data_IF_399712344776
#
_entry.id   IF_399712344776
#
_cell.length_a   1.000
_cell.length_b   1.000
_cell.length_c   1.000
_cell.angle_alpha   90.00
_cell.angle_beta   90.00
_cell.angle_gamma   90.00
#
_symmetry.space_group_name_H-M   'P 1'
#
loop_
_entity.id
_entity.type
_entity.pdbx_description
1 polymer ?
#
# COMPACT_ATOMS: atom_id res chain seq x y z
N UNK A 1 56.60 11.21 5.98
CA UNK A 1 55.63 9.15 6.20
C UNK A 1 55.58 9.48 7.73
N UNK A 2 54.51 9.29 8.01
CA UNK A 2 53.19 8.48 7.82
C UNK A 2 51.94 9.33 7.84
N UNK A 3 51.16 8.91 7.23
CA UNK A 3 49.73 10.03 6.67
C UNK A 3 48.01 9.10 7.96
N UNK A 4 48.08 10.41 8.34
CA UNK A 4 46.59 9.43 9.03
C UNK A 4 45.62 9.52 7.95
N UNK A 5 45.16 8.30 7.80
CA UNK A 5 43.74 7.77 6.98
C UNK A 5 42.79 8.38 7.36
N UNK A 6 42.26 9.33 7.12
CA UNK A 6 41.29 9.59 6.99
C UNK A 6 39.64 9.03 6.75
N UNK A 7 39.26 8.34 7.60
CA UNK A 7 37.83 7.32 7.20
C UNK A 7 36.87 7.68 6.24
N UNK A 8 37.12 7.99 5.19
CA UNK A 8 35.79 8.16 4.24
C UNK A 8 34.30 7.40 4.31
N UNK A 9 34.02 7.73 5.18
CA UNK A 9 32.35 7.13 5.18
C UNK A 9 31.76 6.73 3.49
N UNK A 10 31.78 5.70 2.60
CA UNK A 10 31.05 5.47 1.22
C UNK A 10 29.88 6.49 1.40
N UNK A 11 29.79 7.40 0.25
CA UNK A 11 29.02 7.94 -0.31
C UNK A 11 28.32 7.20 -0.96
N UNK A 12 26.53 7.24 -0.55
CA UNK A 12 25.50 6.65 -1.92
C UNK A 12 25.34 5.46 -1.05
N UNK A 13 24.62 4.95 -0.04
CA UNK A 13 23.74 4.36 0.08
C UNK A 13 22.53 4.76 -0.59
N UNK A 14 21.93 4.97 -1.47
CA UNK A 14 20.33 5.02 -1.83
C UNK A 14 19.12 4.80 0.17
N UNK A 15 19.14 6.01 0.47
CA UNK A 15 18.25 6.18 0.78
C UNK A 15 17.12 5.68 0.64
N UNK A 16 15.59 4.25 0.84
CA UNK A 16 14.93 4.55 0.10
C UNK A 16 14.03 5.58 0.05
N UNK A 17 13.79 6.29 -1.11
CA UNK A 17 13.53 7.30 -1.32
C UNK A 17 11.98 6.38 -1.38
N UNK A 18 11.31 6.83 -0.31
CA UNK A 18 9.84 6.90 -0.52
C UNK A 18 9.36 8.18 -0.24
N UNK A 19 9.74 8.96 -1.39
CA UNK A 19 9.50 10.28 -1.86
C UNK A 19 8.34 10.22 -2.81
N UNK A 20 7.35 9.70 -2.13
CA UNK A 20 5.67 9.88 -2.73
C UNK A 20 5.40 10.98 -3.70
N UNK A 21 5.69 10.84 -5.22
CA UNK A 21 5.10 11.49 -5.61
C UNK A 21 3.66 12.32 -5.23
N UNK A 22 3.59 13.17 -4.68
CA UNK A 22 2.37 14.09 -4.36
C UNK A 22 1.58 14.70 -5.81
N UNK A 23 0.32 14.36 -5.83
CA UNK A 23 -0.47 14.98 -6.85
C UNK A 23 -0.81 16.45 -6.30
N UNK A 24 -1.04 17.52 -7.29
CA UNK A 24 -1.60 17.93 -7.04
C UNK A 24 -3.18 18.65 -7.98
N UNK A 25 -4.25 17.98 -7.46
CA UNK A 25 -5.67 18.49 -8.38
C UNK A 25 -6.05 19.77 -8.06
N UNK A 26 -5.86 20.06 -9.12
CA UNK A 26 -6.91 21.49 -9.21
C UNK A 26 -7.91 21.24 -9.02
N UNK A 27 -8.84 21.28 -7.87
CA UNK A 27 -10.44 22.01 -7.98
C UNK A 27 -10.96 22.95 -8.03
N UNK A 28 -12.03 23.65 -8.54
CA UNK A 28 -12.70 25.17 -8.68
C UNK A 28 -12.65 25.57 -7.55
N UNK A 29 -12.38 24.84 -5.97
CA UNK A 29 -12.34 25.65 -4.41
C UNK A 29 -10.62 25.81 -3.80
N UNK A 30 -9.65 25.20 -4.82
CA UNK A 30 -8.45 25.12 -4.16
C UNK A 30 -7.41 23.99 -4.76
N UNK A 31 -6.14 24.04 -4.47
CA UNK A 31 -5.37 22.80 -4.70
C UNK A 31 -5.84 21.92 -3.43
N UNK A 32 -5.56 20.39 -4.04
CA UNK A 32 -5.77 19.35 -3.14
C UNK A 32 -4.53 18.72 -3.73
N UNK A 33 -3.55 18.19 -2.34
CA UNK A 33 -2.64 16.86 -2.75
C UNK A 33 -3.22 16.02 -2.01
N UNK A 34 -2.75 15.35 -2.90
CA UNK A 34 -3.34 14.15 -2.29
C UNK A 34 -2.21 12.84 -3.01
N UNK A 35 -2.02 11.78 -2.43
CA UNK A 35 -1.36 10.68 -2.08
C UNK A 35 -1.59 9.74 -3.69
N UNK A 36 -0.84 9.18 -4.40
CA UNK A 36 -1.60 8.32 -4.93
C UNK A 36 -1.90 7.09 -4.76
N UNK A 37 -1.86 6.69 -3.19
CA UNK A 37 -2.51 5.41 -2.84
C UNK A 37 -4.34 6.35 -1.96
N UNK A 38 -3.91 7.34 -1.68
CA UNK A 38 -5.34 8.06 -1.55
C UNK A 38 -6.28 8.19 -2.96
N UNK A 39 -5.63 8.53 -3.67
CA UNK A 39 -6.44 8.21 -4.77
C UNK A 39 -7.12 6.92 -5.55
N UNK A 40 -6.29 5.80 -5.39
CA UNK A 40 -6.25 4.68 -5.78
C UNK A 40 -7.41 4.22 -5.15
N UNK A 41 -7.34 4.18 -3.59
CA UNK A 41 -8.27 3.80 -2.43
C UNK A 41 -9.80 4.64 -2.92
N UNK A 42 -9.95 5.72 -3.69
CA UNK A 42 -11.19 6.55 -3.87
C UNK A 42 -12.03 6.04 -4.93
N UNK A 43 -10.45 4.88 -5.65
CA UNK A 43 -11.25 4.23 -6.78
C UNK A 43 -11.35 3.23 -6.91
N UNK A 44 -11.48 2.43 -4.97
CA UNK A 44 -11.48 1.15 -4.72
C UNK A 44 -10.47 0.27 -5.06
N UNK A 45 -9.31 1.13 -4.91
CA UNK A 45 -7.86 -0.03 -5.23
C UNK A 45 -7.12 0.30 -4.37
N UNK A 46 -7.00 -1.26 -3.67
CA UNK A 46 -6.02 -1.60 -2.67
C UNK A 46 -4.67 -2.61 -3.05
N UNK A 47 -3.50 -1.64 -2.34
CA UNK A 47 -2.35 -2.21 -2.85
C UNK A 47 -1.61 -3.02 -1.82
N UNK A 48 -1.73 -4.11 -2.04
CA UNK A 48 -0.55 -5.10 -1.32
C UNK A 48 1.03 -5.06 -2.07
N UNK A 49 1.61 -4.21 -1.70
CA UNK A 49 2.81 -4.33 -2.23
C UNK A 49 4.44 -4.19 -1.16
N UNK A 50 3.76 -5.07 -0.01
CA UNK A 50 4.60 -5.69 1.34
C UNK A 50 4.34 -6.80 1.31
N UNK A 51 5.67 -7.19 2.20
CA UNK A 51 6.29 -8.65 2.84
C UNK A 51 4.60 -8.46 3.89
N UNK A 52 4.08 -9.65 3.89
CA UNK A 52 2.77 -10.34 3.99
C UNK A 52 3.04 -10.46 6.21
N UNK A 53 2.79 -9.67 6.73
CA UNK A 53 2.73 -9.45 8.18
C UNK A 53 1.31 -9.25 8.81
N UNK A 54 1.24 -9.32 10.24
CA UNK A 54 0.56 -9.32 10.69
C UNK A 54 -0.50 -7.54 10.69
N UNK A 55 1.06 -6.79 10.54
CA UNK A 55 0.43 -5.48 10.55
C UNK A 55 -0.30 -4.82 9.36
N UNK A 56 0.70 -5.64 8.32
CA UNK A 56 -0.04 -5.01 6.88
C UNK A 56 -1.49 -5.97 6.51
N UNK A 57 -1.48 -7.25 7.10
CA UNK A 57 -2.85 -7.93 6.73
C UNK A 57 -3.75 -6.79 8.02
N UNK A 58 -3.49 -6.24 8.93
CA UNK A 58 -4.79 -5.48 9.98
C UNK A 58 -4.77 -4.43 8.92
N UNK A 59 -3.53 -3.49 8.07
CA UNK A 59 -4.18 -2.66 7.25
C UNK A 59 -5.21 -3.02 6.16
N UNK A 60 -4.88 -4.04 5.48
CA UNK A 60 -5.48 -4.55 4.22
C UNK A 60 -7.12 -4.66 4.73
N UNK A 61 -7.15 -5.69 5.60
CA UNK A 61 -8.93 -5.75 6.21
C UNK A 61 -9.32 -4.18 6.62
N UNK A 62 -8.98 -3.71 7.02
CA UNK A 62 -9.26 -2.09 7.44
C UNK A 62 -9.54 -2.20 6.43
N UNK A 63 -8.99 -1.64 5.19
CA UNK A 63 -9.19 -1.08 4.08
C UNK A 63 -10.41 -1.66 3.36
N UNK A 64 -10.50 -3.38 3.55
CA UNK A 64 -11.80 -4.12 2.69
C UNK A 64 -13.27 -3.56 3.39
N UNK A 65 -13.12 -3.84 4.93
CA UNK A 65 -14.13 -3.15 5.63
C UNK A 65 -14.63 -2.22 5.45
N UNK A 66 -13.58 -0.97 5.29
CA UNK A 66 -14.10 0.49 5.05
C UNK A 66 -15.04 0.55 3.34
N UNK A 67 -13.95 0.34 2.35
CA UNK A 67 -15.16 -0.06 0.97
C UNK A 67 -16.20 -0.85 1.38
N UNK A 68 -16.57 -1.95 1.80
CA UNK A 68 -17.84 -2.30 1.89
C UNK A 68 -18.32 -1.39 2.70
N UNK A 69 -18.43 -1.07 3.59
CA UNK A 69 -18.84 -0.17 4.60
C UNK A 69 -19.31 0.89 3.62
N UNK A 70 -18.75 1.56 2.70
CA UNK A 70 -18.75 2.69 2.20
C UNK A 70 -20.23 2.17 0.28
N UNK A 71 -20.08 1.10 0.16
CA UNK A 71 -20.47 0.93 -1.01
C UNK A 71 -19.91 -0.51 -1.36
N UNK A 72 -21.05 -1.87 -0.71
CA UNK A 72 -21.26 -3.37 -0.43
C UNK A 72 -21.54 -3.87 -1.80
N UNK A 73 -22.05 -2.78 -2.87
CA UNK A 73 -22.61 -3.68 -3.99
C UNK A 73 -20.82 -3.38 -5.38
N UNK A 74 -20.14 -2.37 -5.17
CA UNK A 74 -19.59 -2.53 -6.23
C UNK A 74 -17.91 -3.19 -5.78
N UNK A 75 -17.23 -3.65 -6.76
CA UNK A 75 -16.37 -4.31 -6.74
C UNK A 75 -15.23 -4.01 -5.66
N UNK A 76 -14.23 -4.56 -5.67
CA UNK A 76 -12.84 -3.87 -4.65
C UNK A 76 -11.78 -4.41 -5.52
N UNK A 77 -10.34 -3.81 -6.19
CA UNK A 77 -9.64 -4.35 -6.92
C UNK A 77 -8.39 -4.30 -5.95
N UNK A 78 -7.53 -5.60 -5.73
CA UNK A 78 -6.43 -5.83 -4.94
C UNK A 78 -5.31 -6.13 -5.87
N UNK A 79 -4.04 -4.97 -5.66
CA UNK A 79 -2.96 -5.03 -7.02
C UNK A 79 -2.26 -5.93 -5.68
N UNK A 80 -1.70 -6.92 -6.06
CA UNK A 80 -0.98 -7.86 -5.16
C UNK A 80 0.82 -7.85 -6.07
N UNK A 81 1.74 -7.10 -5.40
CA UNK A 81 2.60 -7.35 -5.48
C UNK A 81 4.06 -7.28 -3.86
N UNK A 82 3.42 -8.40 -3.58
CA UNK A 82 4.29 -9.27 -2.27
C UNK A 82 5.32 -10.61 -2.27
N UNK A 83 6.22 -10.25 -1.48
CA UNK A 83 6.82 -12.18 -1.78
C UNK A 83 6.10 -13.22 -0.75
N UNK A 84 4.44 -12.79 -0.40
CA UNK A 84 3.90 -13.50 0.51
C UNK A 84 4.53 -12.90 1.84
N UNK A 85 4.12 -14.33 3.34
CA UNK A 85 4.47 -13.85 4.43
C UNK A 85 4.08 -15.01 5.51
N UNK A 86 3.85 -14.29 6.78
CA UNK A 86 3.16 -15.37 7.42
C UNK A 86 1.71 -16.11 6.79
N UNK A 87 1.65 -17.01 6.69
CA UNK A 87 0.38 -18.00 6.69
C UNK A 87 -1.21 -17.29 7.13
N UNK A 88 -0.89 -17.18 8.95
CA UNK A 88 -1.82 -16.23 9.11
C UNK A 88 -2.21 -15.24 9.35
N UNK A 89 -1.58 -14.55 9.05
CA UNK A 89 -1.78 -13.22 8.15
C UNK A 89 -1.99 -12.71 6.28
N UNK A 90 -1.87 -14.52 6.20
CA UNK A 90 -2.21 -14.86 4.58
C UNK A 90 -3.82 -15.27 4.86
N UNK A 91 -4.42 -15.91 5.57
CA UNK A 91 -5.62 -16.62 5.77
C UNK A 91 -6.41 -15.11 6.64
N UNK A 92 -5.84 -14.52 7.62
CA UNK A 92 -6.43 -13.52 7.68
C UNK A 92 -7.49 -12.61 6.28
N UNK A 93 -6.02 -11.94 5.65
CA UNK A 93 -6.66 -11.07 4.51
C UNK A 93 -7.94 -12.44 4.12
N UNK A 94 -7.77 -13.55 3.33
CA UNK A 94 -8.56 -14.53 2.53
C UNK A 94 -9.77 -14.47 3.14
N UNK A 95 -9.74 -14.51 4.54
CA UNK A 95 -10.90 -15.06 5.24
C UNK A 95 -12.02 -13.77 5.25
N UNK A 96 -11.65 -12.10 5.34
CA UNK A 96 -11.79 -10.84 5.08
C UNK A 96 -12.48 -10.72 3.62
N UNK A 97 -11.58 -11.15 2.39
CA UNK A 97 -11.90 -11.49 1.30
C UNK A 97 -13.07 -11.82 0.76
N UNK A 98 -13.47 -13.24 1.94
CA UNK A 98 -14.46 -14.17 1.44
C UNK A 98 -15.52 -13.84 2.02
N UNK A 99 -15.23 -13.25 3.49
CA UNK A 99 -16.54 -12.28 4.34
C UNK A 99 -17.60 -10.85 3.58
N UNK A 100 -16.82 -10.38 3.27
CA UNK A 100 -17.10 -9.01 2.50
C UNK A 100 -18.12 -9.46 1.63
N UNK A 101 -18.92 -8.38 1.41
CA UNK A 101 -19.96 -8.51 0.09
C UNK A 101 -19.60 -7.89 -1.31
N UNK A 102 -18.65 -7.30 -1.15
CA UNK A 102 -18.27 -6.84 -2.72
C UNK A 102 -17.47 -7.91 -3.40
N UNK A 103 -17.33 -8.15 -4.75
CA UNK A 103 -16.43 -8.79 -5.72
C UNK A 103 -15.15 -8.59 -5.56
N UNK A 104 -14.38 -8.93 -5.13
CA UNK A 104 -12.64 -8.82 -5.03
C UNK A 104 -12.49 -9.50 -6.37
N UNK A 105 -11.64 -8.35 -7.31
CA UNK A 105 -10.58 -8.50 -8.27
C UNK A 105 -9.52 -8.52 -7.60
N UNK A 106 -8.18 -9.57 -8.46
CA UNK A 106 -7.03 -10.00 -8.33
C UNK A 106 -6.04 -9.67 -9.04
N UNK A 107 -5.18 -8.42 -8.88
CA UNK A 107 -4.15 -8.41 -10.32
C UNK A 107 -2.91 -8.70 -9.62
N UNK A 108 -2.05 -9.73 -10.33
CA UNK A 108 -0.50 -9.51 -10.08
C UNK A 108 0.16 -8.73 -10.29
N UNK A 109 1.05 -7.92 -9.74
CA UNK A 109 1.71 -7.11 -10.49
C UNK A 109 3.47 -7.38 -10.35
#
# INVERSE_FOLDING_TARGET
>A
MIHLPSSTAPAGMPTDRYVLPNFEERTPYGYKRQDPYAKLFEDRIIFLGVQVDDASADDIMAQLLVLESQDPDRDITLYINSPGGSFTAMTAIYDTMQYIRPEIQTVCL
#
